data_IF_550597977680
#
_entry.id   IF_550597977680
#
_cell.length_a   1.000
_cell.length_b   1.000
_cell.length_c   1.000
_cell.angle_alpha   90.00
_cell.angle_beta   90.00
_cell.angle_gamma   90.00
#
_symmetry.space_group_name_H-M   'P 1'
#
loop_
_entity.id
_entity.type
_entity.pdbx_description
1 polymer ?
#
# COMPACT_ATOMS: atom_id res chain seq x y z
N UNK A 1 -11.42 -2.27 -0.29
CA UNK A 1 -9.88 -2.88 -0.80
C UNK A 1 -9.20 -1.67 -1.50
N UNK A 2 -7.81 -1.64 -1.32
CA UNK A 2 -7.13 -0.61 -2.17
C UNK A 2 -6.67 -0.55 -3.24
N UNK A 3 -6.83 -0.19 -4.60
CA UNK A 3 -6.43 -0.32 -6.08
C UNK A 3 -5.06 0.53 -5.82
N UNK A 4 -3.99 -0.50 -6.11
CA UNK A 4 -2.80 0.24 -6.77
C UNK A 4 -2.13 0.94 -7.53
N UNK A 5 -2.07 1.63 -7.91
CA UNK A 5 -1.65 2.61 -9.08
C UNK A 5 -1.26 1.58 -10.45
N UNK A 6 -1.26 0.40 -10.35
CA UNK A 6 -0.77 -0.60 -11.96
C UNK A 6 -2.11 -1.29 -12.01
N UNK A 7 -3.49 -0.62 -11.64
CA UNK A 7 -4.48 -1.42 -11.51
C UNK A 7 -4.97 -2.54 -10.62
N UNK A 8 -4.22 -3.11 -9.97
CA UNK A 8 -4.45 -4.78 -9.65
C UNK A 8 -4.39 -3.56 -7.92
N UNK A 9 -5.10 -4.78 -6.88
CA UNK A 9 -5.37 -4.78 -5.40
C UNK A 9 -4.09 -5.00 -4.85
N UNK A 10 -4.09 -4.10 -3.89
CA UNK A 10 -3.14 -4.71 -2.52
C UNK A 10 -3.53 -5.23 -1.75
N UNK A 11 -2.78 -6.71 -1.13
CA UNK A 11 -3.17 -6.90 -0.03
C UNK A 11 -2.27 -7.09 1.44
N UNK A 12 -1.28 -6.12 1.46
CA UNK A 12 -0.86 -5.39 2.47
C UNK A 12 -1.74 -4.76 3.41
N UNK A 13 -3.01 -4.24 3.41
CA UNK A 13 -4.19 -4.05 3.82
C UNK A 13 -5.40 -4.44 3.60
N UNK A 14 -6.37 -5.33 4.30
CA UNK A 14 -7.70 -5.38 4.35
C UNK A 14 -8.55 -5.75 4.96
N UNK A 15 -9.54 -4.67 4.99
CA UNK A 15 -10.60 -4.36 5.85
C UNK A 15 -11.83 -5.11 5.23
N UNK A 16 -12.08 -6.10 6.38
CA UNK A 16 -13.87 -7.01 5.77
C UNK A 16 -14.48 -7.08 7.12
N UNK A 17 -15.79 -7.01 6.93
CA UNK A 17 -16.13 -7.59 8.06
C UNK A 17 -16.41 -9.08 8.06
N UNK A 18 -16.64 -9.60 9.33
CA UNK A 18 -16.95 -10.78 9.46
C UNK A 18 -17.77 -11.49 8.71
N UNK A 19 -17.45 -13.33 8.12
CA UNK A 19 -17.92 -13.86 6.59
C UNK A 19 -17.90 -12.71 5.41
N UNK A 20 -17.00 -12.12 5.20
CA UNK A 20 -17.38 -11.44 3.66
C UNK A 20 -17.44 -12.14 2.85
N UNK A 21 -18.06 -12.47 1.98
CA UNK A 21 -18.79 -13.20 0.77
C UNK A 21 -17.77 -13.02 -0.44
N UNK A 22 -17.35 -11.77 -0.26
CA UNK A 22 -15.97 -11.98 -1.16
C UNK A 22 -14.35 -11.99 -0.98
N UNK A 23 -14.80 -12.21 0.53
CA UNK A 23 -13.69 -12.95 1.43
C UNK A 23 -13.31 -14.25 1.17
N UNK A 24 -14.45 -14.98 1.26
CA UNK A 24 -15.03 -16.08 0.75
C UNK A 24 -14.92 -17.00 -0.12
N UNK A 25 -15.18 -16.06 -1.41
CA UNK A 25 -15.16 -16.56 -2.49
C UNK A 25 -13.04 -16.25 -3.21
N UNK A 26 -12.55 -15.44 -2.32
CA UNK A 26 -11.44 -15.46 -2.83
C UNK A 26 -10.40 -16.32 -1.66
N UNK A 27 -10.88 -16.58 -0.94
CA UNK A 27 -10.40 -17.87 -0.03
C UNK A 27 -11.19 -18.98 -1.12
N UNK A 28 -11.70 -19.59 -1.43
CA UNK A 28 -12.35 -20.48 -2.59
C UNK A 28 -11.43 -20.96 -3.50
N UNK A 29 -11.01 -19.87 -4.21
CA UNK A 29 -9.97 -19.48 -5.48
C UNK A 29 -8.40 -20.09 -5.20
N UNK A 30 -8.20 -20.45 -3.94
CA UNK A 30 -6.81 -20.94 -3.44
C UNK A 30 -7.21 -22.72 -3.70
N UNK A 31 -8.39 -22.99 -4.03
CA UNK A 31 -8.19 -24.65 -4.66
C UNK A 31 -7.55 -24.67 -5.30
N UNK A 32 -7.27 -23.68 -6.53
CA UNK A 32 -6.15 -23.96 -7.57
C UNK A 32 -5.39 -23.09 -7.14
N UNK A 33 -4.52 -23.09 -6.33
CA UNK A 33 -3.30 -22.73 -5.70
C UNK A 33 -2.17 -22.35 -6.38
N UNK A 34 -1.26 -21.00 -6.94
CA UNK A 34 -0.44 -21.37 -7.98
C UNK A 34 0.97 -20.38 -7.26
N UNK A 35 1.98 -21.44 -6.68
CA UNK A 35 2.66 -21.35 -5.64
C UNK A 35 3.98 -20.15 -6.29
N UNK A 36 4.43 -20.65 -7.40
CA UNK A 36 5.23 -20.17 -8.39
C UNK A 36 4.97 -19.09 -9.16
N UNK A 37 3.62 -18.69 -9.18
CA UNK A 37 3.06 -17.35 -9.56
C UNK A 37 2.91 -15.88 -8.58
N UNK A 38 4.18 -15.10 -8.61
CA UNK A 38 3.87 -13.68 -8.00
C UNK A 38 3.00 -12.94 -7.88
N UNK A 39 2.38 -12.63 -7.05
CA UNK A 39 1.12 -11.94 -7.01
C UNK A 39 -0.58 -12.96 -7.65
N UNK A 40 -0.31 -13.94 -8.38
CA UNK A 40 -1.33 -14.67 -8.88
C UNK A 40 -2.76 -14.86 -7.88
N UNK A 41 -2.37 -15.57 -7.08
CA UNK A 41 -3.45 -15.64 -5.72
C UNK A 41 -3.57 -14.24 -5.00
N UNK A 42 -3.05 -13.51 -5.09
CA UNK A 42 -3.22 -12.47 -3.58
C UNK A 42 -3.39 -11.13 -4.39
N UNK A 43 -2.98 -11.23 -5.69
CA UNK A 43 -3.31 -9.91 -6.20
C UNK A 43 -3.79 -9.28 -7.58
N UNK A 44 -3.63 -10.62 -8.69
CA UNK A 44 -4.02 -10.39 -9.97
C UNK A 44 -5.68 -11.24 -9.29
N UNK A 45 -5.61 -12.23 -8.58
CA UNK A 45 -7.24 -13.02 -8.68
C UNK A 45 -8.14 -12.20 -8.03
N UNK A 46 -7.60 -12.19 -6.79
CA UNK A 46 -8.33 -10.57 -5.86
C UNK A 46 -8.92 -9.85 -7.06
N UNK A 47 -8.02 -8.93 -7.78
CA UNK A 47 -8.71 -8.21 -9.15
C UNK A 47 -10.07 -8.53 -9.95
N UNK A 48 -9.44 -9.51 -10.44
CA UNK A 48 -10.27 -10.61 -11.17
C UNK A 48 -11.83 -10.62 -10.33
N UNK A 49 -11.57 -11.32 -9.55
CA UNK A 49 -12.95 -11.51 -8.24
C UNK A 49 -13.37 -10.58 -8.60
N UNK A 50 -13.55 -9.19 -8.15
CA UNK A 50 -13.75 -7.88 -7.88
C UNK A 50 -14.65 -7.36 -9.01
N UNK A 51 -13.89 -7.78 -10.24
CA UNK A 51 -14.25 -7.72 -11.29
C UNK A 51 -15.52 -8.09 -11.55
N UNK A 52 -15.74 -9.59 -11.39
CA UNK A 52 -16.73 -10.41 -11.59
C UNK A 52 -17.41 -10.60 -10.77
N UNK A 53 -17.46 -9.88 -9.40
CA UNK A 53 -18.82 -9.68 -8.04
C UNK A 53 -18.23 -8.13 -7.41
N UNK A 54 -18.82 -6.96 -8.44
CA UNK A 54 -18.47 -5.69 -8.00
C UNK A 54 -19.63 -5.34 -7.00
N UNK A 55 -20.49 -6.01 -6.89
CA UNK A 55 -21.53 -5.88 -5.67
C UNK A 55 -20.84 -6.48 -4.20
N UNK A 56 -20.05 -7.32 -4.39
CA UNK A 56 -19.65 -7.85 -2.77
C UNK A 56 -18.18 -6.94 -2.36
N UNK A 57 -17.93 -5.73 -3.29
CA UNK A 57 -16.44 -5.40 -2.52
C UNK A 57 -16.74 -3.60 -2.95
N UNK A 58 -16.20 -3.40 -2.07
CA UNK A 58 -16.00 -1.37 -2.39
C UNK A 58 -14.95 -1.35 -2.20
N UNK A 59 -13.93 -0.53 -4.05
CA UNK A 59 -12.95 -0.34 -4.26
C UNK A 59 -12.32 1.03 -4.28
N UNK A 60 -11.33 0.91 -3.15
CA UNK A 60 -10.50 2.76 -2.93
C UNK A 60 -9.60 2.60 -3.89
N UNK A 61 -9.63 3.43 -4.70
CA UNK A 61 -9.00 4.15 -5.83
C UNK A 61 -7.75 5.09 -5.51
N UNK A 62 -8.10 5.94 -4.86
CA UNK A 62 -7.81 6.98 -3.69
C UNK A 62 -7.41 7.09 -2.30
N UNK A 63 -6.83 8.12 -1.45
CA UNK A 63 -6.64 7.75 0.25
C UNK A 63 -6.41 6.26 0.37
N UNK A 64 -6.32 5.26 -0.51
CA UNK A 64 -5.83 3.96 -0.23
C UNK A 64 -4.29 3.50 0.47
N UNK A 65 -3.98 2.30 0.94
CA UNK A 65 -2.56 2.19 1.51
C UNK A 65 -1.90 1.92 0.10
N UNK A 66 -2.05 1.73 -1.19
CA UNK A 66 -1.77 1.38 -2.47
C UNK A 66 -1.24 2.79 -3.49
N UNK A 67 -1.85 4.70 -2.96
CA UNK A 67 -1.90 5.56 -3.49
C UNK A 67 -1.05 5.98 -2.26
N UNK A 68 -0.43 6.90 -3.16
CA UNK A 68 -0.03 7.48 -4.58
C UNK A 68 0.89 5.77 -4.82
N UNK A 69 0.99 6.17 -5.99
CA UNK A 69 2.64 5.58 -6.61
C UNK A 69 3.87 5.75 -5.31
N UNK A 70 4.47 4.24 -5.70
CA UNK A 70 5.51 4.23 -4.92
C UNK A 70 6.67 6.13 -4.90
N UNK A 71 7.37 6.26 -6.35
CA UNK A 71 7.42 7.24 -6.69
C UNK A 71 6.83 8.70 -6.50
N UNK A 72 6.14 8.73 -6.10
CA UNK A 72 5.29 10.30 -5.09
C UNK A 72 5.82 10.23 -3.93
N UNK A 73 5.90 8.84 -3.44
CA UNK A 73 6.51 8.94 -1.71
C UNK A 73 7.81 9.12 -1.88
N UNK A 74 8.77 9.29 -2.79
CA UNK A 74 10.19 9.58 -3.07
C UNK A 74 10.26 10.66 -3.45
N UNK A 75 9.63 11.27 -4.21
CA UNK A 75 10.07 12.70 -5.39
C UNK A 75 8.98 13.63 -5.12
N UNK A 76 8.00 13.24 -3.82
CA UNK A 76 6.98 14.65 -4.18
C UNK A 76 6.59 14.48 -2.34
N UNK A 77 6.01 15.38 -2.00
CA UNK A 77 5.30 15.74 -0.81
C UNK A 77 3.52 15.81 -0.88
N UNK A 78 3.24 14.40 -1.19
CA UNK A 78 1.75 14.50 -1.19
C UNK A 78 1.64 14.26 0.24
N UNK A 79 0.22 15.23 0.43
CA UNK A 79 -0.44 15.51 0.92
C UNK A 79 -1.04 13.93 1.82
N UNK A 80 -0.44 13.41 2.54
CA UNK A 80 -1.10 11.69 3.22
C UNK A 80 -1.94 11.89 4.10
N UNK A 81 -1.85 12.87 5.11
CA UNK A 81 -3.45 13.01 5.98
C UNK A 81 -4.29 12.61 5.13
N UNK A 82 -4.77 12.35 4.36
CA UNK A 82 -6.08 12.04 3.80
C UNK A 82 -6.07 10.68 3.52
N UNK A 83 -4.92 10.21 3.79
CA UNK A 83 -5.07 8.26 3.30
C UNK A 83 -5.45 7.50 4.62
N UNK A 84 -5.96 6.73 4.01
CA UNK A 84 -6.40 5.56 5.54
C UNK A 84 -5.25 4.51 5.82
N UNK A 85 -4.28 4.89 4.80
CA UNK A 85 -2.99 4.16 5.00
C UNK A 85 -2.23 4.42 4.01
N UNK A 86 -0.98 4.60 4.34
CA UNK A 86 0.37 4.23 3.13
C UNK A 86 1.02 3.08 3.40
N UNK A 87 1.27 2.61 2.34
CA UNK A 87 2.34 1.33 2.02
C UNK A 87 3.58 1.30 1.62
N UNK A 88 4.55 1.63 2.54
CA UNK A 88 6.13 1.80 1.91
C UNK A 88 6.29 0.53 2.16
N UNK A 89 6.25 0.01 0.73
CA UNK A 89 6.99 -1.68 0.75
C UNK A 89 8.65 -1.36 -0.31
N UNK A 90 9.24 -1.64 0.51
CA UNK A 90 10.61 -2.10 -0.06
C UNK A 90 11.73 -1.94 1.24
N UNK A 91 11.85 -2.48 2.00
CA UNK A 91 13.24 -2.55 2.77
C UNK A 91 13.84 -3.02 2.40
N UNK A 92 15.59 -2.41 1.91
CA UNK A 92 16.65 -3.01 1.55
C UNK A 92 17.04 -2.92 0.31
N UNK A 93 16.23 -2.31 -1.03
CA UNK A 93 16.88 -2.66 -1.82
C UNK A 93 16.82 -1.24 -2.72
N UNK A 94 16.08 -0.46 -1.81
CA UNK A 94 16.82 1.46 -2.51
C UNK A 94 17.70 1.93 -2.16
N UNK A 95 19.07 2.33 -2.53
CA UNK A 95 19.96 2.54 -1.84
C UNK A 95 19.95 3.51 -1.39
N UNK A 96 19.03 4.63 -1.70
CA UNK A 96 18.27 5.65 -0.69
C UNK A 96 18.15 5.33 0.75
N UNK A 97 17.69 4.15 0.82
CA UNK A 97 17.11 3.58 2.14
C UNK A 97 17.96 3.36 2.91
N UNK A 98 19.01 2.85 2.51
CA UNK A 98 20.48 2.08 2.99
C UNK A 98 21.31 3.54 3.68
N UNK A 99 21.28 4.66 3.33
CA UNK A 99 21.68 5.76 3.69
C UNK A 99 20.96 6.48 4.51
N UNK A 100 19.66 6.07 5.03
CA UNK A 100 18.91 6.77 5.69
C UNK A 100 19.43 6.50 7.42
N UNK A 101 19.61 7.81 8.37
CA UNK A 101 19.86 7.63 9.63
C UNK A 101 18.76 8.78 10.47
N UNK A 102 18.65 8.76 11.34
CA UNK A 102 18.25 10.02 12.00
C UNK A 102 18.30 11.57 11.97
N UNK A 103 19.72 11.47 11.28
CA UNK A 103 19.92 13.37 10.45
C UNK A 103 19.26 13.00 9.86
N UNK A 104 19.82 12.19 8.50
CA UNK A 104 19.33 12.51 7.37
C UNK A 104 17.89 12.21 7.12
N UNK A 105 17.12 11.65 8.36
CA UNK A 105 15.62 11.69 8.15
C UNK A 105 14.83 13.42 8.39
N UNK A 106 15.58 13.83 9.24
CA UNK A 106 15.16 15.07 9.47
C UNK A 106 15.58 16.25 8.11
N UNK A 107 16.29 16.01 7.21
CA UNK A 107 16.53 16.80 6.34
C UNK A 107 15.92 16.22 5.17
N UNK A 108 15.31 15.18 5.37
CA UNK A 108 14.37 14.43 3.70
C UNK A 108 13.34 15.14 3.48
N UNK A 109 12.85 16.01 2.43
CA UNK A 109 12.40 16.94 1.89
C UNK A 109 11.11 16.12 1.14
N UNK A 110 10.24 14.86 1.47
CA UNK A 110 9.55 14.42 0.42
C UNK A 110 8.60 13.32 1.42
N UNK A 111 7.94 12.62 1.02
CA UNK A 111 6.63 12.30 1.87
C UNK A 111 7.34 11.15 2.29
N UNK A 112 8.07 10.40 2.16
CA UNK A 112 8.90 9.43 3.17
C UNK A 112 9.75 9.81 4.53
N UNK A 113 10.44 10.85 3.96
CA UNK A 113 10.69 12.09 5.26
C UNK A 113 9.81 12.07 6.16
N UNK A 114 8.78 12.84 5.76
CA UNK A 114 7.62 13.45 6.08
C UNK A 114 7.05 12.19 6.84
N UNK A 115 6.66 10.86 6.55
CA UNK A 115 6.10 9.76 7.29
C UNK A 115 7.24 9.00 8.43
N UNK A 116 8.52 9.42 8.24
CA UNK A 116 9.90 8.53 9.07
C UNK A 116 9.75 9.61 10.39
N UNK A 117 9.57 10.99 9.74
CA UNK A 117 9.48 11.97 10.53
C UNK A 117 8.53 12.47 11.68
N UNK A 118 7.57 11.85 11.24
CA UNK A 118 6.54 12.17 11.97
C UNK A 118 6.09 10.30 13.02
N UNK A 119 6.19 9.15 12.36
CA UNK A 119 6.63 7.65 13.38
C UNK A 119 7.87 8.03 14.26
N UNK A 120 9.00 8.79 13.82
CA UNK A 120 10.35 8.67 15.18
C UNK A 120 10.38 9.80 15.92
N UNK A 121 9.68 11.43 15.35
CA UNK A 121 9.60 12.31 16.25
C UNK A 121 8.38 12.57 16.74
N UNK A 122 7.68 12.34 16.23
CA UNK A 122 5.91 12.40 16.62
C UNK A 122 5.69 14.26 15.78
N UNK A 123 7.02 14.72 14.76
CA UNK A 123 6.36 15.96 14.27
C UNK A 123 6.61 15.58 11.94
N UNK A 124 6.46 16.07 11.84
CA UNK A 124 5.92 15.66 10.00
C UNK A 124 7.15 16.40 9.20
N UNK A 125 7.18 18.05 9.76
CA UNK A 125 7.54 19.14 9.31
C UNK A 125 9.12 18.93 9.55
N UNK A 126 10.06 19.72 8.20
CA UNK A 126 11.68 19.82 8.43
C UNK A 126 12.06 20.23 9.63
N UNK A 127 13.19 19.10 10.08
CA UNK A 127 13.95 20.08 11.22
C UNK A 127 14.29 21.49 10.42
N UNK A 128 14.02 23.15 10.92
CA UNK A 128 15.42 23.74 10.51
C UNK A 128 16.35 23.83 11.49
#
# INVERSE_FOLDING_TARGET
>A
MGMAADGYFGSAVIIAGKNSAFIKKWMDSYSAYKPNLWGENSVIMATKLAKQYPKLIHVEKHYCSFYPHQTYLSDHNYKWSHSYGIHIYKPGREEQLKQLNFSSIRKLNNTLGAAFRFVFFDNKELCS
#
